data_IF_359669032205
#
_entry.id   IF_359669032205
#
_cell.length_a   1.000
_cell.length_b   1.000
_cell.length_c   1.000
_cell.angle_alpha   90.00
_cell.angle_beta   90.00
_cell.angle_gamma   90.00
#
_symmetry.space_group_name_H-M   'P 1'
#
loop_
_entity.id
_entity.type
_entity.pdbx_description
1 polymer ?
#
# COMPACT_ATOMS: atom_id res chain seq x y z
N UNK A 1 25.74 1.68 -1.25
CA UNK A 1 23.97 1.45 -0.91
C UNK A 1 23.77 1.70 0.41
N UNK A 2 22.79 2.41 0.63
CA UNK A 2 22.52 1.93 2.01
C UNK A 2 22.27 0.81 2.47
N UNK A 3 21.70 0.31 3.75
CA UNK A 3 21.37 -1.11 4.28
C UNK A 3 20.34 -0.51 5.69
N UNK A 4 19.71 -1.65 6.15
CA UNK A 4 18.41 -1.43 6.78
C UNK A 4 19.28 -0.74 8.50
N UNK A 5 20.48 -1.76 8.29
CA UNK A 5 20.98 -1.52 9.97
C UNK A 5 22.14 -0.05 9.67
N UNK A 6 22.53 0.60 8.88
CA UNK A 6 23.69 1.75 8.40
C UNK A 6 22.04 2.70 8.67
N UNK A 7 20.31 2.15 8.52
CA UNK A 7 19.52 3.36 8.45
C UNK A 7 19.13 3.48 9.93
N UNK A 8 19.04 2.43 10.86
CA UNK A 8 18.85 2.27 12.26
C UNK A 8 19.97 3.20 13.35
N UNK A 9 21.45 2.79 12.45
CA UNK A 9 22.43 3.30 13.28
C UNK A 9 22.42 5.10 12.79
N UNK A 10 22.22 5.43 12.10
CA UNK A 10 22.25 6.57 11.93
C UNK A 10 20.95 7.69 12.18
N UNK A 11 19.35 7.07 12.07
CA UNK A 11 18.30 7.32 12.93
C UNK A 11 18.56 7.61 14.38
N UNK A 12 19.28 6.39 15.14
CA UNK A 12 19.36 6.62 16.37
C UNK A 12 18.23 5.74 17.09
N UNK A 13 18.31 5.54 18.26
CA UNK A 13 17.15 4.95 19.17
C UNK A 13 15.73 5.73 19.30
N UNK A 14 15.63 6.76 19.12
CA UNK A 14 14.70 7.86 19.29
C UNK A 14 14.75 9.20 17.89
N UNK A 15 14.46 8.25 17.23
CA UNK A 15 14.59 9.24 15.72
C UNK A 15 13.33 9.99 15.53
N UNK A 16 12.64 9.77 16.24
CA UNK A 16 11.36 11.08 16.39
C UNK A 16 11.07 12.61 16.78
N UNK A 17 12.03 13.16 17.14
CA UNK A 17 12.48 14.31 17.78
C UNK A 17 12.38 15.70 16.82
N UNK A 18 12.22 15.09 15.12
CA UNK A 18 12.17 16.12 14.24
C UNK A 18 11.69 15.53 13.04
N UNK A 19 10.29 14.65 13.12
CA UNK A 19 9.82 14.02 11.72
C UNK A 19 9.86 14.96 11.22
N UNK A 20 8.55 16.38 10.88
CA UNK A 20 8.39 17.22 10.07
C UNK A 20 9.71 17.89 9.37
N UNK A 21 10.87 17.84 9.71
CA UNK A 21 11.95 18.41 8.69
C UNK A 21 12.82 16.64 8.00
N UNK A 22 12.82 15.63 9.12
CA UNK A 22 13.64 14.51 8.57
C UNK A 22 12.45 13.49 7.95
N UNK A 23 11.66 13.71 7.61
CA UNK A 23 10.93 12.78 6.81
C UNK A 23 10.64 13.53 5.62
N UNK A 24 10.36 14.62 5.32
CA UNK A 24 10.44 15.05 4.16
C UNK A 24 12.14 15.41 3.22
N UNK A 25 12.72 15.31 4.08
CA UNK A 25 14.19 15.08 3.62
C UNK A 25 14.85 13.64 3.26
N UNK A 26 14.32 12.79 3.84
CA UNK A 26 14.44 11.38 3.68
C UNK A 26 15.34 11.16 2.25
N UNK A 27 14.29 11.59 0.96
CA UNK A 27 14.51 11.05 -0.34
C UNK A 27 15.93 11.56 -0.86
N UNK A 28 16.17 13.06 -0.10
CA UNK A 28 17.57 13.75 -0.39
C UNK A 28 18.43 13.11 0.08
N UNK A 29 18.20 12.32 1.66
CA UNK A 29 19.55 11.88 2.50
C UNK A 29 19.58 10.26 2.35
N UNK A 30 18.66 9.62 1.76
CA UNK A 30 19.16 8.62 1.97
C UNK A 30 18.75 7.90 0.41
N UNK A 31 18.27 8.39 -0.11
CA UNK A 31 18.03 8.29 -1.96
C UNK A 31 16.94 7.43 -2.47
N UNK A 32 16.82 6.79 -3.10
CA UNK A 32 15.32 5.84 -3.63
C UNK A 32 15.37 4.63 -4.45
N UNK A 33 16.94 4.36 -4.13
CA UNK A 33 17.10 2.99 -4.68
C UNK A 33 16.86 2.10 -3.98
N UNK A 34 16.07 0.90 -4.31
CA UNK A 34 15.69 -0.51 -3.53
C UNK A 34 16.52 -0.90 -2.34
N UNK A 35 15.86 -1.12 -0.97
CA UNK A 35 16.86 -1.43 0.11
C UNK A 35 17.36 -2.72 -0.12
N UNK A 36 18.80 -2.76 0.20
CA UNK A 36 19.14 -4.51 0.34
C UNK A 36 18.74 -5.09 1.43
N UNK A 37 18.40 -6.70 1.37
CA UNK A 37 17.80 -7.15 2.31
C UNK A 37 16.01 -6.89 2.62
N UNK A 38 15.79 -5.50 1.87
CA UNK A 38 14.14 -5.29 2.49
C UNK A 38 13.44 -5.23 1.32
N UNK A 39 12.70 -6.67 0.07
CA UNK A 39 12.35 -6.33 -0.66
C UNK A 39 11.55 -5.44 -1.23
N UNK A 40 10.79 -5.08 -2.32
CA UNK A 40 10.35 -3.71 -2.32
C UNK A 40 9.93 -2.41 -1.72
N UNK A 41 11.08 -2.52 -0.22
CA UNK A 41 11.41 -0.80 0.16
C UNK A 41 12.38 -0.08 -0.89
N UNK A 42 12.39 1.41 -0.78
CA UNK A 42 12.83 1.70 -1.32
C UNK A 42 14.26 2.74 0.24
N UNK A 43 15.24 2.84 0.22
CA UNK A 43 15.88 3.63 1.38
C UNK A 43 15.18 4.51 2.13
N UNK A 44 14.69 5.35 1.40
CA UNK A 44 13.85 6.65 1.98
C UNK A 44 12.37 6.31 2.70
N UNK A 45 11.90 4.94 1.53
CA UNK A 45 10.62 4.71 2.54
C UNK A 45 10.93 4.16 3.77
N UNK A 46 11.95 3.46 4.01
CA UNK A 46 12.21 2.69 4.75
C UNK A 46 12.41 3.38 6.36
N UNK A 47 13.29 4.81 5.97
CA UNK A 47 13.94 5.93 6.77
C UNK A 47 12.66 6.67 7.24
N UNK A 48 12.03 6.73 6.62
CA UNK A 48 9.86 7.37 6.73
C UNK A 48 9.88 6.57 7.69
N UNK A 49 9.60 5.15 7.37
CA UNK A 49 8.70 4.21 8.36
C UNK A 49 9.58 4.44 9.71
N UNK A 50 10.67 4.13 9.69
CA UNK A 50 11.28 4.22 11.19
C UNK A 50 10.93 5.51 11.93
N UNK A 51 11.01 6.72 10.95
CA UNK A 51 10.66 8.10 11.72
C UNK A 51 9.21 7.74 12.66
N UNK A 52 8.46 7.06 11.56
CA UNK A 52 6.76 7.53 12.12
C UNK A 52 6.06 6.08 13.00
N UNK A 53 7.40 5.10 13.27
CA UNK A 53 6.86 4.04 13.94
C UNK A 53 7.37 4.25 15.17
N UNK A 54 8.24 5.47 15.52
CA UNK A 54 8.58 6.04 17.04
C UNK A 54 8.06 7.00 17.16
N UNK A 55 7.01 8.22 15.87
CA UNK A 55 6.27 9.05 16.22
C UNK A 55 5.07 9.32 16.57
N UNK A 56 3.83 10.11 17.34
CA UNK A 56 2.97 9.85 17.23
C UNK A 56 1.92 9.94 16.46
N UNK A 57 1.18 9.10 16.27
CA UNK A 57 0.34 8.84 14.70
C UNK A 57 -0.10 10.24 14.03
N UNK A 58 -0.57 11.13 14.64
CA UNK A 58 -0.44 12.68 14.20
C UNK A 58 0.63 13.28 13.12
N UNK A 59 1.75 12.53 13.32
CA UNK A 59 2.91 13.23 12.30
C UNK A 59 2.74 12.35 10.92
N UNK A 60 2.24 10.98 11.00
CA UNK A 60 1.99 10.03 9.72
C UNK A 60 0.63 10.67 9.36
N UNK A 61 -0.14 11.03 10.03
CA UNK A 61 -1.70 12.19 9.10
C UNK A 61 -0.92 13.07 8.97
N UNK A 62 -0.42 14.13 9.77
CA UNK A 62 0.20 15.56 8.67
C UNK A 62 0.68 14.88 7.28
N UNK A 63 2.61 14.11 7.29
CA UNK A 63 2.83 13.62 6.45
C UNK A 63 1.69 12.97 5.21
N UNK A 64 0.63 12.30 5.71
CA UNK A 64 -0.01 11.79 4.52
C UNK A 64 -0.87 13.14 4.15
N UNK A 65 -1.30 13.90 4.51
CA UNK A 65 -2.16 15.06 4.23
C UNK A 65 -1.71 16.15 3.54
N UNK A 66 -0.27 16.88 3.89
CA UNK A 66 0.41 17.66 3.59
C UNK A 66 1.51 16.73 2.27
N UNK A 67 2.21 15.74 2.49
CA UNK A 67 3.25 15.40 1.37
C UNK A 67 2.50 15.32 0.00
N UNK A 68 3.73 14.89 -0.56
CA UNK A 68 3.87 14.11 -2.05
C UNK A 68 3.67 12.92 -1.70
N UNK A 69 3.39 12.06 -3.39
CA UNK A 69 2.75 10.98 -3.66
C UNK A 69 3.92 9.99 -3.29
N UNK A 70 5.07 10.16 -3.09
CA UNK A 70 5.92 9.08 -2.79
C UNK A 70 6.22 8.98 -1.03
N UNK A 71 5.67 10.18 -0.62
CA UNK A 71 5.73 10.75 0.82
C UNK A 71 4.30 10.05 1.36
N UNK A 72 2.77 10.37 1.09
CA UNK A 72 2.27 9.64 0.97
C UNK A 72 2.24 7.66 1.30
N UNK A 73 2.81 7.20 -0.24
CA UNK A 73 3.21 6.42 -0.03
C UNK A 73 3.82 5.66 1.17
N UNK A 74 5.13 5.90 1.44
CA UNK A 74 5.91 6.09 2.47
C UNK A 74 4.69 5.52 3.70
N UNK A 75 4.01 6.54 4.14
CA UNK A 75 2.87 6.57 5.17
C UNK A 75 2.26 5.25 5.18
N UNK A 76 1.39 5.18 3.96
CA UNK A 76 0.52 3.65 3.54
C UNK A 76 1.61 2.71 3.91
N UNK A 77 2.73 2.78 3.57
CA UNK A 77 3.17 1.38 4.19
C UNK A 77 3.87 1.30 5.24
N UNK A 78 3.86 2.14 6.38
CA UNK A 78 4.29 2.26 7.24
C UNK A 78 3.56 2.10 8.65
N UNK A 79 1.99 1.85 7.89
CA UNK A 79 0.73 1.81 8.68
C UNK A 79 1.04 0.38 9.89
N UNK A 80 1.19 -0.42 9.11
CA UNK A 80 1.64 -1.99 9.67
C UNK A 80 2.33 -1.98 10.89
N UNK A 81 3.05 -0.98 10.85
CA UNK A 81 4.17 -1.05 11.65
C UNK A 81 3.81 0.37 12.36
N UNK A 82 2.49 0.80 13.18
CA UNK A 82 2.47 1.63 14.09
C UNK A 82 1.60 1.11 15.12
N UNK A 83 1.49 1.05 16.11
CA UNK A 83 0.92 0.56 16.87
C UNK A 83 -0.34 1.60 17.34
N UNK A 84 -1.26 1.00 16.43
CA UNK A 84 -2.69 2.61 16.38
C UNK A 84 -4.14 1.56 15.89
N UNK A 85 -4.01 -0.02 15.55
CA UNK A 85 -5.06 -0.42 15.67
C UNK A 85 -5.68 0.16 13.90
N UNK A 86 -6.68 0.63 14.14
CA UNK A 86 -7.57 0.33 12.84
C UNK A 86 -8.11 2.49 12.69
N UNK A 87 -7.12 2.85 13.41
CA UNK A 87 -7.06 4.31 13.22
C UNK A 87 -7.10 4.66 11.84
N UNK A 88 -5.74 4.26 10.98
CA UNK A 88 -4.92 4.63 9.77
C UNK A 88 -6.62 4.46 8.48
N UNK A 89 -7.28 3.71 8.81
CA UNK A 89 -8.66 3.60 7.72
C UNK A 89 -8.93 4.66 6.68
N UNK A 90 -8.54 5.41 7.22
CA UNK A 90 -9.47 6.92 6.80
C UNK A 90 -8.25 7.16 5.43
N UNK A 91 -7.10 6.86 5.95
CA UNK A 91 -6.13 6.88 4.92
C UNK A 91 -6.00 6.00 3.78
N UNK A 92 -6.23 4.73 4.38
CA UNK A 92 -6.17 3.78 3.25
C UNK A 92 -7.71 4.42 2.18
N UNK A 93 -8.84 4.78 3.10
CA UNK A 93 -9.74 5.10 1.66
C UNK A 93 -9.54 6.15 1.32
N UNK A 94 -8.72 7.23 1.46
CA UNK A 94 -8.33 8.23 0.71
C UNK A 94 -7.59 7.91 -0.49
N UNK A 95 -6.39 7.22 -0.17
CA UNK A 95 -5.53 6.82 -1.06
C UNK A 95 -6.25 5.69 -2.47
N UNK A 96 -7.59 5.03 -1.54
CA UNK A 96 -8.48 4.25 -3.08
C UNK A 96 -8.86 5.33 -3.33
N UNK A 97 -9.58 6.40 -3.43
CA UNK A 97 -10.00 7.34 -4.21
C UNK A 97 -8.79 8.16 -5.27
N UNK A 98 -7.70 7.68 -5.52
CA UNK A 98 -6.72 8.69 -5.69
C UNK A 98 -6.88 7.62 -7.14
N UNK A 99 -5.99 8.38 -8.33
CA UNK A 99 -5.88 7.39 -9.95
C UNK A 99 -4.40 7.38 -9.91
N UNK A 100 -3.79 6.97 -8.51
CA UNK A 100 -1.96 6.57 -8.28
C UNK A 100 -1.86 5.45 -8.38
N UNK A 101 -1.56 4.43 -8.62
CA UNK A 101 -1.51 3.51 -8.93
C UNK A 101 -0.67 2.80 -7.74
N UNK A 102 0.26 3.34 -7.48
CA UNK A 102 1.63 3.06 -6.21
C UNK A 102 0.81 3.22 -4.67
N UNK A 103 0.06 4.68 -4.81
CA UNK A 103 -1.22 4.57 -3.62
C UNK A 103 -2.03 3.99 -3.29
N UNK A 104 -2.58 3.28 -4.62
CA UNK A 104 -3.52 2.50 -4.53
C UNK A 104 -3.05 0.85 -4.14
N UNK A 105 -1.64 0.71 -4.96
CA UNK A 105 -1.12 -0.51 -4.45
C UNK A 105 -0.74 -0.62 -3.04
N UNK A 106 -0.36 0.54 -2.29
CA UNK A 106 0.16 0.48 -1.09
C UNK A 106 -1.05 0.59 -0.17
N UNK A 107 -1.83 0.95 -0.46
CA UNK A 107 -3.37 1.11 0.18
C UNK A 107 -3.99 -0.34 0.58
N UNK A 108 -3.68 -1.44 -0.61
CA UNK A 108 -3.74 -2.59 -0.53
C UNK A 108 -2.95 -3.68 0.10
N UNK A 109 -1.77 -2.96 0.95
CA UNK A 109 -0.66 -3.98 1.47
C UNK A 109 -1.31 -4.46 2.59
N UNK A 110 -0.90 -4.76 3.69
CA UNK A 110 -0.78 -5.42 5.14
C UNK A 110 -2.09 -5.04 5.88
N UNK A 111 -1.66 -3.41 5.80
CA UNK A 111 -2.76 -2.60 6.99
C UNK A 111 -4.18 -2.77 6.14
N UNK A 112 -4.43 -3.27 4.79
CA UNK A 112 -5.78 -3.37 4.24
C UNK A 112 -6.53 -4.31 5.09
N UNK A 113 -6.20 -5.45 5.96
CA UNK A 113 -7.11 -6.03 7.18
C UNK A 113 -7.71 -5.68 7.85
N UNK A 114 -7.50 -4.32 8.19
CA UNK A 114 -8.68 -2.82 8.56
C UNK A 114 -9.70 -2.50 7.77
N UNK A 115 -9.75 -2.80 6.71
CA UNK A 115 -10.75 -2.03 5.26
C UNK A 115 -11.71 -3.85 5.62
N UNK A 116 -12.82 -2.65 5.69
CA UNK A 116 -14.48 -3.36 6.02
C UNK A 116 -14.12 -4.57 4.34
N UNK A 117 -14.92 -5.68 3.56
CA UNK A 117 -15.20 -6.25 2.81
C UNK A 117 -15.20 -5.44 1.55
N UNK A 118 -16.49 -4.92 1.69
CA UNK A 118 -17.04 -3.93 0.58
C UNK A 118 -15.94 -2.87 -0.14
N UNK A 119 -15.52 -2.43 1.10
CA UNK A 119 -14.26 -1.21 0.09
C UNK A 119 -13.09 -1.98 0.35
N UNK A 120 -12.91 -3.23 0.63
CA UNK A 120 -11.76 -4.07 0.40
C UNK A 120 -12.10 -4.65 -1.37
N UNK A 121 -12.95 -4.97 -1.56
CA UNK A 121 -13.57 -5.68 -3.07
C UNK A 121 -13.46 -4.52 -3.77
N UNK A 122 -13.57 -3.14 -3.59
CA UNK A 122 -13.96 -2.07 -4.26
C UNK A 122 -12.87 -1.95 -5.46
N UNK A 123 -11.45 -1.78 -3.61
CA UNK A 123 -10.13 -1.49 -3.92
C UNK A 123 -9.84 -2.41 -4.93
N UNK A 124 -9.96 -3.84 -4.41
CA UNK A 124 -9.20 -4.95 -5.37
C UNK A 124 -9.68 -4.77 -7.00
N UNK A 125 -11.47 -4.35 -7.29
CA UNK A 125 -11.57 -4.19 -8.56
C UNK A 125 -10.88 -2.84 -9.11
N UNK A 126 -11.00 -2.39 -8.47
CA UNK A 126 -10.14 -0.74 -8.64
C UNK A 126 -8.55 -1.24 -9.26
N UNK A 127 -7.96 -2.13 -8.34
CA UNK A 127 -6.41 -2.52 -8.92
C UNK A 127 -6.63 -3.74 -10.29
N UNK A 128 -7.93 -3.95 -10.88
CA UNK A 128 -7.91 -4.54 -12.00
C UNK A 128 -8.35 -3.75 -13.18
N UNK A 129 -9.15 -2.96 -12.92
CA UNK A 129 -9.22 -1.70 -13.87
C UNK A 129 -8.08 -0.59 -13.97
N UNK A 130 -7.06 -0.02 -13.11
CA UNK A 130 -6.14 0.28 -13.60
C UNK A 130 -4.71 -0.38 -13.81
N UNK A 131 -4.86 -1.29 -14.06
CA UNK A 131 -3.95 -2.54 -14.36
C UNK A 131 -2.46 -2.78 -13.24
N UNK A 132 -2.92 -2.84 -12.00
CA UNK A 132 -2.59 -2.92 -10.43
C UNK A 132 -2.25 -4.54 -10.80
N UNK A 133 -0.56 -4.87 -10.37
CA UNK A 133 -0.99 -6.38 -10.13
C UNK A 133 -1.43 -6.92 -9.30
N UNK A 134 -2.45 -7.66 -9.12
CA UNK A 134 -3.50 -8.35 -8.25
C UNK A 134 -2.75 -9.17 -6.93
N UNK A 135 -1.65 -9.76 -7.32
CA UNK A 135 -0.15 -10.25 -6.17
C UNK A 135 0.40 -9.14 -5.25
N UNK A 136 0.23 -7.41 -5.29
CA UNK A 136 0.11 -6.51 -4.62
C UNK A 136 -0.68 -6.35 -2.96
N UNK A 137 -2.08 -7.40 -3.42
CA UNK A 137 -3.23 -7.30 -2.59
C UNK A 137 -3.11 -8.29 -1.18
N UNK A 138 -2.53 -7.83 -0.47
CA UNK A 138 -2.40 -8.50 0.95
C UNK A 138 -3.95 -9.53 1.09
N UNK A 139 -3.49 -10.69 1.61
CA UNK A 139 -4.30 -11.44 1.81
C UNK A 139 -5.67 -11.42 0.84
N UNK A 140 -5.14 -11.81 -0.91
CA UNK A 140 -6.23 -11.31 -1.56
C UNK A 140 -6.95 -13.07 -1.59
N UNK A 141 -6.42 -14.37 -1.72
CA UNK A 141 -6.58 -15.47 -1.95
C UNK A 141 -7.42 -15.98 -0.26
N UNK A 142 -7.44 -15.54 0.50
CA UNK A 142 -7.74 -15.64 1.96
C UNK A 142 -9.04 -14.90 2.19
N UNK A 143 -9.39 -13.77 1.54
CA UNK A 143 -10.43 -13.06 1.58
C UNK A 143 -11.32 -12.52 0.51
N UNK A 144 -10.39 -13.55 -0.64
CA UNK A 144 -11.46 -13.61 -2.24
C UNK A 144 -13.03 -14.47 -1.72
N UNK A 145 -14.15 -14.18 -1.82
CA UNK A 145 -15.57 -14.31 -1.70
C UNK A 145 -16.24 -14.47 -2.86
N UNK A 146 -17.49 -15.25 -2.60
CA UNK A 146 -18.53 -15.01 -4.02
C UNK A 146 -18.97 -13.68 -4.31
N UNK A 147 -18.53 -12.61 -3.65
CA UNK A 147 -18.78 -11.49 -4.12
C UNK A 147 -17.97 -10.67 -5.09
N UNK A 148 -17.17 -10.89 -4.77
CA UNK A 148 -15.38 -10.47 -5.26
C UNK A 148 -15.55 -11.34 -6.52
N UNK A 149 -16.05 -12.48 -6.53
CA UNK A 149 -15.90 -13.74 -7.94
C UNK A 149 -17.09 -13.14 -8.53
N UNK A 150 -18.12 -12.78 -8.41
CA UNK A 150 -19.30 -12.16 -9.36
C UNK A 150 -18.97 -10.91 -10.01
N UNK A 151 -18.16 -9.99 -9.04
CA UNK A 151 -17.69 -8.54 -9.95
C UNK A 151 -17.18 -8.77 -10.66
N UNK A 152 -15.87 -9.37 -10.59
CA UNK A 152 -14.72 -10.13 -11.46
C UNK A 152 -15.27 -10.82 -12.50
N UNK A 153 -16.29 -11.54 -12.88
CA UNK A 153 -16.80 -12.35 -13.50
C UNK A 153 -17.94 -11.32 -14.55
N UNK A 154 -18.55 -10.18 -14.15
CA UNK A 154 -19.48 -9.03 -14.10
C UNK A 154 -18.24 -8.14 -15.38
N UNK A 155 -17.32 -7.95 -14.75
CA UNK A 155 -15.87 -7.30 -15.19
C UNK A 155 -15.72 -7.69 -16.54
N UNK A 156 -15.09 -9.12 -16.42
CA UNK A 156 -14.60 -10.19 -17.82
C UNK A 156 -16.07 -10.52 -18.74
N UNK A 157 -16.93 -10.05 -18.67
CA UNK A 157 -18.13 -10.14 -19.52
C UNK A 157 -18.03 -9.07 -20.19
N UNK A 158 -18.26 -7.42 -19.64
CA UNK A 158 -17.97 -5.98 -19.87
C UNK A 158 -17.01 -5.98 -20.95
N UNK A 159 -15.36 -6.89 -20.23
CA UNK A 159 -14.60 -6.41 -21.41
C UNK A 159 -14.50 -7.52 -22.95
N UNK A 160 -15.14 -8.29 -22.56
CA UNK A 160 -14.94 -9.49 -23.61
C UNK A 160 -16.41 -9.04 -24.73
N UNK A 161 -17.26 -8.54 -24.06
CA UNK A 161 -18.42 -7.50 -24.72
C UNK A 161 -17.96 -6.55 -25.43
N UNK A 162 -17.32 -6.01 -25.12
CA UNK A 162 -16.38 -4.49 -25.69
C UNK A 162 -15.08 -5.07 -26.78
N UNK A 163 -14.95 -6.33 -27.08
CA UNK A 163 -13.65 -6.88 -27.73
C UNK A 163 -12.48 -6.61 -27.17
N UNK A 164 -12.27 -6.25 -25.64
CA UNK A 164 -10.99 -6.03 -24.64
C UNK A 164 -10.74 -7.07 -24.48
N UNK A 165 -8.91 -7.26 -24.26
CA UNK A 165 -8.43 -8.48 -23.14
C UNK A 165 -8.85 -8.42 -21.66
N UNK A 166 -9.36 -9.18 -20.97
CA UNK A 166 -9.43 -9.43 -19.83
C UNK A 166 -7.63 -9.74 -18.85
N UNK A 167 -7.57 -8.95 -18.21
CA UNK A 167 -5.89 -9.32 -17.06
C UNK A 167 -6.23 -10.74 -16.83
N UNK A 168 -4.93 -11.22 -16.64
CA UNK A 168 -4.75 -12.45 -16.29
C UNK A 168 -4.97 -12.99 -14.87
N UNK A 169 -4.75 -12.18 -13.97
CA UNK A 169 -4.56 -12.12 -12.74
C UNK A 169 -5.91 -12.44 -12.39
N UNK A 170 -6.59 -11.48 -12.45
CA UNK A 170 -7.97 -11.47 -12.81
C UNK A 170 -8.77 -12.96 -13.20
N UNK A 171 -8.87 -13.39 -14.30
CA UNK A 171 -8.76 -14.51 -14.57
C UNK A 171 -8.53 -15.55 -13.52
N UNK A 172 -6.99 -15.77 -13.23
CA UNK A 172 -6.37 -16.71 -12.10
C UNK A 172 -7.49 -16.97 -11.06
N UNK A 173 -7.62 -15.46 -10.55
CA UNK A 173 -7.90 -15.37 -9.25
C UNK A 173 -9.76 -15.93 -9.69
N UNK A 174 -10.63 -15.77 -10.33
CA UNK A 174 -12.32 -16.54 -10.37
C UNK A 174 -11.83 -17.72 -10.91
N UNK A 175 -10.75 -18.46 -11.33
CA UNK A 175 -10.85 -20.31 -11.89
C UNK A 175 -10.38 -20.40 -9.91
N UNK A 176 -9.58 -20.30 -9.69
CA UNK A 176 -9.44 -20.33 -8.14
C UNK A 176 -10.19 -20.80 -7.10
N UNK A 177 -11.07 -19.49 -7.04
CA UNK A 177 -12.49 -19.41 -6.44
C UNK A 177 -13.26 -20.21 -6.46
N UNK A 178 -13.58 -21.01 -7.80
CA UNK A 178 -14.13 -21.53 -8.46
C UNK A 178 -14.02 -22.92 -8.43
N UNK A 179 -12.38 -23.30 -7.28
CA UNK A 179 -11.67 -24.53 -7.42
C UNK A 179 -11.62 -24.94 -5.75
N UNK A 180 -12.07 -23.63 -4.90
CA UNK A 180 -12.04 -24.13 -3.78
C UNK A 180 -13.28 -24.39 -2.61
#
# INVERSE_FOLDING_TARGET
MTTLNELRKALGDDPSGDVATQFPAAGRRWGRDPLPGLPGWTADEAARALLLASAPFAEAEAAYRYGDADEKRAVLKALPLLAIGSEGVPLLHDALRTNDTRLVAAALGPYAEHLDDAAWRQGVLKCVFMGVPLATVHGLTERADDELAAMLAAFAQERTAAGREVPADALALLVAHKEA
#
